data_IF_557593247322
#
_entry.id   IF_557593247322
#
_cell.length_a   1.000
_cell.length_b   1.000
_cell.length_c   1.000
_cell.angle_alpha   90.00
_cell.angle_beta   90.00
_cell.angle_gamma   90.00
#
_symmetry.space_group_name_H-M   'P 1'
#
loop_
_entity.id
_entity.type
_entity.pdbx_description
1 polymer ?
#
# COMPACT_ATOMS: atom_id res chain seq x y z
N UNK A 1 -12.40 2.90 -5.19
CA UNK A 1 -12.49 1.52 -5.61
C UNK A 1 -11.47 0.25 -4.90
N UNK A 2 -10.72 0.27 -4.62
CA UNK A 2 -9.97 -0.50 -3.73
C UNK A 2 -10.63 -0.79 -2.75
N UNK A 3 -10.62 -0.25 -1.62
CA UNK A 3 -10.90 -0.03 -0.22
C UNK A 3 -11.44 -1.59 -0.27
N UNK A 4 -12.90 -1.47 -1.24
CA UNK A 4 -14.25 -2.32 -0.96
C UNK A 4 -13.78 -3.90 -1.39
N UNK A 5 -12.62 -4.30 -1.84
CA UNK A 5 -11.67 -5.31 -2.40
C UNK A 5 -11.07 -6.12 -1.90
N UNK A 6 -10.07 -4.96 -1.72
CA UNK A 6 -8.29 -5.59 -1.52
C UNK A 6 -8.60 -6.04 0.35
N UNK A 7 -9.23 -5.11 1.46
CA UNK A 7 -9.25 -5.35 3.08
C UNK A 7 -10.29 -6.23 3.06
N UNK A 8 -11.35 -6.32 2.47
CA UNK A 8 -12.08 -7.75 2.63
C UNK A 8 -11.47 -9.14 2.41
N UNK A 9 -10.92 -8.99 1.49
CA UNK A 9 -9.78 -10.16 0.85
C UNK A 9 -8.87 -10.74 1.83
N UNK A 10 -7.71 -9.36 2.22
CA UNK A 10 -6.73 -10.02 3.22
C UNK A 10 -6.96 -10.42 4.90
N UNK A 11 -8.86 -9.83 4.79
CA UNK A 11 -8.99 -10.45 6.74
C UNK A 11 -9.49 -11.30 6.48
N UNK A 12 -10.04 -12.15 4.74
CA UNK A 12 -10.71 -13.37 5.05
C UNK A 12 -9.27 -14.44 4.76
N UNK A 13 -8.03 -13.79 4.26
CA UNK A 13 -7.02 -14.47 4.76
C UNK A 13 -6.32 -14.47 6.19
N UNK A 14 -6.73 -14.19 6.63
CA UNK A 14 -6.29 -13.69 8.35
C UNK A 14 -5.09 -12.88 8.45
N UNK A 15 -5.09 -11.90 7.71
CA UNK A 15 -3.89 -10.93 7.17
C UNK A 15 -4.27 -9.95 8.54
N UNK A 16 -3.67 -9.74 9.39
CA UNK A 16 -4.01 -8.53 10.59
C UNK A 16 -2.73 -7.82 10.38
N UNK A 17 -1.40 -7.56 9.49
CA UNK A 17 -0.55 -6.68 9.42
C UNK A 17 -0.10 -7.23 8.05
N UNK A 18 0.40 -5.60 7.53
CA UNK A 18 1.19 -5.54 6.06
C UNK A 18 2.56 -5.59 6.29
N UNK A 19 3.84 -6.13 5.97
CA UNK A 19 5.25 -5.64 6.66
C UNK A 19 5.94 -4.92 5.10
N UNK A 20 4.72 -4.90 4.39
CA UNK A 20 5.29 -3.77 2.86
C UNK A 20 3.85 -3.51 2.69
N UNK A 21 3.44 -2.31 1.86
CA UNK A 21 2.75 -1.83 0.67
C UNK A 21 3.54 -1.17 -0.37
N UNK A 22 3.79 -1.77 -1.39
CA UNK A 22 4.35 -1.50 -2.73
C UNK A 22 2.94 -0.73 -3.64
N UNK A 23 3.59 0.65 -4.22
CA UNK A 23 2.63 1.38 -5.22
C UNK A 23 2.87 1.49 -6.27
N UNK A 24 2.97 0.91 -7.49
CA UNK A 24 3.66 1.71 -8.87
C UNK A 24 3.46 2.72 -9.43
N UNK A 25 2.54 3.32 -8.80
CA UNK A 25 1.96 4.90 -9.22
C UNK A 25 0.87 5.26 -8.97
N UNK A 26 0.50 6.39 -9.10
CA UNK A 26 -0.59 7.44 -8.06
C UNK A 26 -2.33 7.40 -9.04
N UNK A 27 -2.00 6.36 -9.91
CA UNK A 27 -3.18 6.71 -10.40
C UNK A 27 -4.37 6.09 -9.79
N UNK A 28 -5.54 6.34 -9.62
CA UNK A 28 -6.92 6.03 -8.93
C UNK A 28 -7.10 4.32 -9.43
N UNK A 29 -6.47 4.02 -10.53
CA UNK A 29 -6.86 2.31 -10.20
C UNK A 29 -5.15 1.75 -9.86
N UNK A 30 -4.53 2.42 -8.95
CA UNK A 30 -3.31 2.19 -8.42
C UNK A 30 -3.77 1.98 -6.67
N UNK A 31 -3.51 4.00 -6.63
CA UNK A 31 -3.40 4.50 -5.59
C UNK A 31 -4.62 4.46 -4.85
N UNK A 32 -5.82 4.67 -5.27
CA UNK A 32 -7.24 4.84 -4.65
C UNK A 32 -7.50 3.98 -3.51
N UNK A 33 -7.12 2.73 -3.36
CA UNK A 33 -7.31 1.98 -2.11
C UNK A 33 -6.32 1.97 -0.59
N UNK A 34 -5.33 2.88 -0.93
CA UNK A 34 -4.33 2.88 -0.02
C UNK A 34 -4.82 3.38 1.48
N UNK A 35 -5.88 4.87 1.51
CA UNK A 35 -6.57 5.39 2.82
C UNK A 35 -7.06 4.43 3.69
N UNK A 36 -7.64 3.00 2.41
CA UNK A 36 -8.67 2.18 3.27
C UNK A 36 -7.55 1.11 3.82
N UNK A 37 -6.53 0.74 3.00
CA UNK A 37 -5.97 -0.12 3.72
C UNK A 37 -4.88 0.44 5.07
N UNK A 38 -4.54 2.07 4.84
CA UNK A 38 -3.67 2.23 6.15
C UNK A 38 -4.88 2.63 7.23
N UNK A 39 -6.40 2.55 6.78
CA UNK A 39 -6.97 2.63 8.13
C UNK A 39 -7.77 1.45 8.17
N UNK A 40 -7.19 0.39 7.92
CA UNK A 40 -7.90 -1.32 8.13
C UNK A 40 -6.74 -2.34 9.09
N UNK A 41 -5.52 -1.76 8.74
CA UNK A 41 -4.37 -2.40 8.65
C UNK A 41 -2.80 -1.14 9.06
N UNK A 42 -2.15 -1.97 9.80
CA UNK A 42 -0.86 -1.71 9.99
C UNK A 42 -0.33 -2.16 9.20
N UNK A 43 0.73 -1.42 8.48
CA UNK A 43 2.03 -0.94 7.35
C UNK A 43 3.40 -0.59 7.86
N UNK A 44 4.14 -1.40 8.11
CA UNK A 44 5.38 -0.85 8.07
C UNK A 44 6.29 -0.55 7.55
N UNK A 45 6.35 -1.23 6.42
CA UNK A 45 7.33 -0.21 5.35
C UNK A 45 6.16 0.32 3.99
N UNK A 46 6.66 1.12 3.10
CA UNK A 46 5.49 2.03 2.09
C UNK A 46 6.68 2.06 1.17
N UNK A 47 6.46 1.76 -0.28
CA UNK A 47 7.45 2.40 -1.41
C UNK A 47 6.17 2.90 -2.31
N UNK A 48 7.20 3.84 -3.58
CA UNK A 48 6.35 4.38 -4.05
C UNK A 48 7.39 5.09 -5.48
N UNK A 49 6.26 5.45 -6.37
CA UNK A 49 7.37 6.10 -7.30
C UNK A 49 7.36 7.35 -7.66
N UNK A 50 5.83 8.52 -7.02
CA UNK A 50 5.37 9.45 -6.93
C UNK A 50 4.30 9.97 -5.69
N UNK A 51 4.30 11.65 -6.24
CA UNK A 51 3.54 11.95 -4.41
C UNK A 51 2.63 11.77 -4.82
N UNK A 52 1.89 10.75 -3.83
CA UNK A 52 0.69 10.55 -3.55
C UNK A 52 0.49 11.01 -2.14
N UNK A 53 0.11 12.22 -1.62
CA UNK A 53 0.07 12.72 -0.51
C UNK A 53 -0.50 11.94 0.20
N UNK A 54 -0.42 11.45 1.64
CA UNK A 54 0.18 10.55 3.00
C UNK A 54 0.34 9.38 2.85
N UNK A 55 0.39 8.98 1.67
CA UNK A 55 1.46 8.06 1.42
C UNK A 55 2.64 8.39 1.51
N UNK A 56 2.94 8.99 1.00
CA UNK A 56 4.72 9.81 0.63
C UNK A 56 5.49 9.89 2.22
N UNK A 57 4.74 10.16 3.27
CA UNK A 57 4.83 10.91 4.37
C UNK A 57 5.61 9.38 5.40
N UNK A 58 7.01 9.50 5.16
CA UNK A 58 7.80 8.33 5.11
C UNK A 58 7.41 6.92 4.24
N UNK A 59 7.25 7.05 3.40
CA UNK A 59 7.18 5.92 2.19
C UNK A 59 8.91 6.19 1.30
N UNK A 60 9.01 5.02 1.04
CA UNK A 60 10.73 5.12 0.33
C UNK A 60 10.73 4.92 -0.99
N UNK A 61 11.60 5.48 -1.90
CA UNK A 61 11.38 5.54 -3.19
C UNK A 61 11.36 3.96 -3.89
N UNK A 62 10.63 3.49 -4.64
CA UNK A 62 11.10 2.06 -5.32
C UNK A 62 11.85 2.35 -6.60
N UNK A 63 12.56 1.68 -6.43
CA UNK A 63 13.93 1.57 -7.22
C UNK A 63 14.33 0.52 -8.34
N UNK A 64 14.78 0.54 -9.44
CA UNK A 64 14.95 -0.89 -9.83
C UNK A 64 16.03 -1.98 -9.50
N UNK A 65 15.70 -3.31 -8.87
CA UNK A 65 16.35 -3.53 -8.33
C UNK A 65 16.62 -4.06 -6.30
N UNK A 66 15.73 -3.46 -6.24
CA UNK A 66 15.24 -3.86 -5.15
C UNK A 66 14.70 -4.92 -5.02
N UNK A 67 14.81 -5.60 -3.36
CA UNK A 67 14.35 -6.88 -3.22
C UNK A 67 13.60 -7.03 -1.86
N UNK A 68 12.42 -8.13 -1.68
CA UNK A 68 12.07 -7.78 -0.56
C UNK A 68 11.88 -9.46 -0.07
N UNK A 69 12.17 -9.83 1.26
CA UNK A 69 12.92 -11.15 1.84
C UNK A 69 11.86 -10.74 2.92
#
# INVERSE_FOLDING_TARGET
>A
MGRSVVVPVLKHLDIESLDALIVSHGDTDHAGGIPGIMAALPVGRRYGSESVTDFQQGAEFCVAGQSWT
#
